data_IF_770859468400
#
_entry.id   IF_770859468400
#
_cell.length_a   1.000
_cell.length_b   1.000
_cell.length_c   1.000
_cell.angle_alpha   90.00
_cell.angle_beta   90.00
_cell.angle_gamma   90.00
#
_symmetry.space_group_name_H-M   'P 1'
#
loop_
_entity.id
_entity.type
_entity.pdbx_description
1 polymer ?
#
# COMPACT_ATOMS: atom_id res chain seq x y z
N UNK A 1 -25.12 3.98 5.09
CA UNK A 1 -24.56 3.57 4.07
C UNK A 1 -23.22 3.89 4.32
N UNK A 2 -22.21 2.65 4.03
CA UNK A 2 -20.99 2.84 3.98
C UNK A 2 -20.27 3.13 3.15
N UNK A 3 -19.60 4.26 3.09
CA UNK A 3 -19.06 4.54 1.57
C UNK A 3 -17.69 3.10 1.67
N UNK A 4 -17.40 3.16 0.16
CA UNK A 4 -16.69 1.92 -0.69
C UNK A 4 -15.57 2.55 -0.58
N UNK A 5 -15.06 3.91 0.72
CA UNK A 5 -13.42 3.95 0.47
C UNK A 5 -12.82 3.57 2.13
N UNK A 6 -12.01 3.86 2.00
CA UNK A 6 -11.40 3.38 3.43
C UNK A 6 -11.73 4.90 4.22
N UNK A 7 -12.01 4.96 5.55
CA UNK A 7 -12.68 6.15 6.36
C UNK A 7 -11.10 6.52 6.62
N UNK A 8 -10.81 8.12 6.61
CA UNK A 8 -9.38 8.90 6.83
C UNK A 8 -9.49 8.31 8.34
N UNK A 9 -8.12 7.59 8.39
CA UNK A 9 -7.98 6.94 9.30
C UNK A 9 -5.98 7.01 9.90
N UNK A 10 -5.51 7.77 10.76
CA UNK A 10 -4.60 8.10 10.77
C UNK A 10 -3.62 6.58 10.74
N UNK A 11 -2.47 6.62 9.37
CA UNK A 11 -1.55 5.21 9.05
C UNK A 11 -0.83 5.46 10.54
N UNK A 12 -0.40 3.93 10.86
CA UNK A 12 0.46 3.92 12.10
C UNK A 12 1.61 4.03 11.76
N UNK A 13 2.26 4.09 10.54
CA UNK A 13 3.54 4.53 10.02
C UNK A 13 3.76 4.96 8.96
N UNK A 14 4.26 5.83 9.12
CA UNK A 14 5.65 6.38 7.93
C UNK A 14 6.90 5.78 7.66
N UNK A 15 7.05 5.09 8.47
CA UNK A 15 8.27 4.55 8.33
C UNK A 15 8.99 3.25 7.51
N UNK A 16 8.76 2.93 6.43
CA UNK A 16 9.59 1.68 5.24
C UNK A 16 9.71 0.54 6.58
N UNK A 17 10.47 0.88 7.48
CA UNK A 17 11.01 -0.15 8.78
C UNK A 17 10.00 -0.58 8.78
N UNK A 18 8.90 0.10 9.24
CA UNK A 18 7.90 -0.79 10.15
C UNK A 18 7.17 -1.05 9.56
N UNK A 19 6.67 -1.55 8.61
CA UNK A 19 5.56 -1.44 7.45
C UNK A 19 5.50 -3.20 7.77
N UNK A 20 4.03 -3.71 7.93
CA UNK A 20 3.76 -5.29 8.50
C UNK A 20 2.59 -5.34 7.13
N UNK A 21 2.44 -6.90 7.39
CA UNK A 21 1.12 -7.51 6.68
C UNK A 21 -0.18 -5.93 6.84
N UNK A 22 -1.45 -5.94 5.72
CA UNK A 22 -2.38 -5.05 6.34
C UNK A 22 -1.71 -3.67 5.57
N UNK A 23 -0.55 -2.52 5.94
CA UNK A 23 -0.36 -1.54 5.76
C UNK A 23 -0.35 -1.15 4.20
N UNK A 24 -0.94 0.00 3.85
CA UNK A 24 -1.44 0.06 2.21
C UNK A 24 -0.18 1.19 1.94
N UNK A 25 0.19 1.39 0.62
CA UNK A 25 0.96 1.97 0.01
C UNK A 25 0.58 2.80 -0.97
N UNK A 26 1.02 3.71 -0.90
CA UNK A 26 0.37 5.12 -2.04
C UNK A 26 1.60 5.52 -2.64
N UNK A 27 1.12 5.26 -4.39
CA UNK A 27 1.80 6.03 -5.28
C UNK A 27 1.11 7.18 -6.40
N UNK A 28 1.88 8.07 -6.32
CA UNK A 28 0.84 9.17 -6.61
C UNK A 28 1.70 10.28 -7.45
N UNK A 29 1.90 9.36 -8.63
CA UNK A 29 2.97 10.77 -9.61
C UNK A 29 2.34 10.77 -10.32
N UNK A 30 1.55 10.30 -11.72
CA UNK A 30 0.98 10.88 -12.65
C UNK A 30 -1.00 10.11 -12.44
N UNK A 31 -0.76 9.00 -11.63
CA UNK A 31 -2.38 8.46 -11.06
C UNK A 31 -1.80 8.40 -9.96
N UNK A 32 -2.75 8.01 -9.10
CA UNK A 32 -3.03 7.50 -7.40
C UNK A 32 -3.25 5.63 -7.96
N UNK A 33 -2.01 5.40 -7.34
CA UNK A 33 -2.15 3.66 -7.14
C UNK A 33 -1.76 3.38 -5.66
N UNK A 34 -2.86 2.22 -5.20
CA UNK A 34 -2.24 1.83 -3.92
C UNK A 34 -2.64 0.78 -3.94
N UNK A 35 -1.50 -0.54 -2.63
CA UNK A 35 -1.23 -1.45 -2.74
C UNK A 35 -1.24 -2.14 -1.43
N UNK A 36 -1.32 -3.12 -0.66
CA UNK A 36 -1.66 -3.79 0.35
C UNK A 36 0.00 -4.39 0.39
N UNK A 37 0.53 -4.72 1.56
CA UNK A 37 1.55 -5.49 2.18
C UNK A 37 0.85 -6.54 2.23
N UNK A 38 1.46 -7.85 1.98
CA UNK A 38 0.89 -8.67 2.14
C UNK A 38 1.74 -10.24 3.05
N UNK A 39 2.99 -9.55 3.07
CA UNK A 39 4.30 -10.60 3.75
C UNK A 39 5.05 -9.13 3.88
N UNK A 40 5.68 -9.74 5.07
CA UNK A 40 7.35 -8.67 5.22
C UNK A 40 8.01 -9.80 5.83
N UNK A 41 9.32 -9.81 5.30
CA UNK A 41 10.98 -10.36 6.09
C UNK A 41 11.42 -9.10 6.45
N UNK A 42 13.03 -9.79 6.69
CA UNK A 42 13.69 -8.73 7.30
C UNK A 42 14.61 -7.67 5.62
N UNK A 43 14.26 -8.12 4.94
CA UNK A 43 14.97 -7.84 3.19
C UNK A 43 13.72 -7.83 2.31
N UNK A 44 12.60 -8.05 2.63
CA UNK A 44 11.55 -8.54 1.15
C UNK A 44 10.60 -7.92 1.80
N UNK A 45 10.01 -7.15 0.88
CA UNK A 45 8.45 -7.46 1.12
C UNK A 45 7.47 -7.47 0.07
N UNK A 46 5.93 -7.95 0.24
CA UNK A 46 4.76 -8.59 -1.12
C UNK A 46 4.23 -7.84 -0.86
N UNK A 47 3.84 -7.52 -1.70
CA UNK A 47 2.24 -6.26 -1.95
C UNK A 47 1.37 -6.99 -3.14
N UNK A 48 0.38 -6.77 -3.39
CA UNK A 48 -0.84 -6.48 -4.54
C UNK A 48 -1.55 -5.43 -4.27
N UNK A 49 -1.92 -5.31 -5.75
CA UNK A 49 -2.65 -3.75 -5.72
C UNK A 49 -4.18 -4.02 -5.46
N UNK A 50 -4.57 -2.83 -5.12
CA UNK A 50 -6.15 -2.99 -4.90
C UNK A 50 -6.41 -1.96 -5.89
N UNK A 51 -8.40 -1.35 -5.63
CA UNK A 51 -8.65 -0.48 -6.24
C UNK A 51 -8.69 0.81 -5.72
N UNK A 52 -8.67 1.92 -6.37
CA UNK A 52 -8.91 3.26 -6.15
C UNK A 52 -10.21 3.77 -5.98
N UNK A 53 -10.61 4.34 -5.48
CA UNK A 53 -12.16 5.27 -5.71
C UNK A 53 -11.90 6.58 -5.09
N UNK A 54 -13.14 7.46 -5.86
CA UNK A 54 -13.08 9.19 -5.31
C UNK A 54 -13.72 9.05 -4.57
N UNK A 55 -13.59 9.84 -3.31
CA UNK A 55 -14.23 10.37 -2.26
C UNK A 55 -15.25 11.09 -2.52
N UNK A 56 -15.92 12.13 -1.78
CA UNK A 56 -17.02 13.37 -1.96
C UNK A 56 -15.84 14.76 -1.87
N UNK A 57 -14.91 14.41 -1.58
CA UNK A 57 -14.21 15.55 -1.90
C UNK A 57 -13.59 15.38 -3.02
N UNK A 58 -13.27 14.86 -4.22
CA UNK A 58 -13.09 14.84 -5.29
C UNK A 58 -11.61 14.19 -5.37
N UNK A 59 -11.11 13.33 -4.03
CA UNK A 59 -9.73 13.15 -3.96
C UNK A 59 -10.33 11.33 -4.30
N UNK A 60 -8.72 10.52 -4.05
CA UNK A 60 -8.73 9.22 -4.32
C UNK A 60 -8.55 8.63 -2.81
N UNK A 61 -8.75 7.40 -2.74
CA UNK A 61 -8.60 6.96 -1.41
C UNK A 61 -8.55 5.00 -1.83
N UNK A 62 -7.97 4.02 -1.00
CA UNK A 62 -7.96 2.82 -1.66
C UNK A 62 -9.92 2.45 -1.31
N UNK A 63 -10.32 1.41 -2.17
CA UNK A 63 -11.25 0.93 -2.28
C UNK A 63 -11.52 -0.05 -0.83
N UNK A 64 -12.81 0.16 0.03
CA UNK A 64 -12.93 -0.12 0.98
C UNK A 64 -13.12 -2.04 0.66
N UNK A 65 -13.91 -2.12 -0.27
CA UNK A 65 -14.31 -3.74 -0.78
C UNK A 65 -13.02 -4.66 -1.33
N UNK A 66 -12.14 -3.73 -1.90
CA UNK A 66 -11.04 -4.37 -2.16
C UNK A 66 -10.16 -4.96 -0.64
N UNK A 67 -10.49 -3.85 -0.24
CA UNK A 67 -9.24 -4.50 1.30
C UNK A 67 -9.84 -4.71 1.81
N UNK A 68 -10.96 -5.11 2.32
CA UNK A 68 -11.79 -5.81 3.32
C UNK A 68 -11.42 -7.06 2.67
N UNK A 69 -11.73 -7.29 1.56
CA UNK A 69 -11.94 -8.59 1.04
C UNK A 69 -10.36 -9.07 0.70
N UNK A 70 -9.52 -8.40 0.40
CA UNK A 70 -8.15 -8.92 0.56
C UNK A 70 -7.67 -9.48 2.15
N UNK A 71 -8.09 -8.65 2.88
CA UNK A 71 -7.56 -9.30 4.34
C UNK A 71 -8.32 -10.69 4.84
N UNK A 72 -9.81 -10.88 4.20
CA UNK A 72 -10.23 -12.31 4.60
C UNK A 72 -9.69 -13.23 3.80
N UNK A 73 -8.90 -12.95 2.70
CA UNK A 73 -8.23 -13.70 2.20
C UNK A 73 -6.76 -13.98 2.56
N UNK A 74 -6.06 -13.25 3.23
CA UNK A 74 -4.89 -12.89 3.74
C UNK A 74 -5.15 -14.05 4.88
N UNK A 75 -6.09 -13.44 5.71
CA UNK A 75 -6.54 -14.38 7.07
C UNK A 75 -6.47 -15.93 6.64
N UNK A 76 -7.61 -16.04 5.73
CA UNK A 76 -7.52 -17.62 5.47
C UNK A 76 -6.81 -18.22 4.85
N UNK A 77 -6.20 -17.84 3.75
CA UNK A 77 -4.86 -18.49 2.67
C UNK A 77 -3.84 -17.81 2.18
N UNK A 78 -2.96 -16.93 3.58
CA UNK A 78 -1.86 -16.07 3.52
C UNK A 78 -0.97 -16.93 2.28
N UNK A 79 -0.91 -17.64 1.73
CA UNK A 79 -0.27 -18.14 0.44
C UNK A 79 -0.89 -18.22 -0.59
N UNK A 80 -1.78 -17.90 -0.92
CA UNK A 80 -2.76 -17.66 -2.24
C UNK A 80 -2.47 -16.40 -2.54
N UNK A 81 -2.14 -15.79 -1.61
CA UNK A 81 -2.21 -14.28 -2.15
C UNK A 81 -0.72 -14.32 -2.17
N UNK A 82 0.08 -14.48 -1.07
CA UNK A 82 1.10 -13.94 -1.17
C UNK A 82 1.63 -14.45 -2.23
N UNK A 83 1.81 -15.64 -3.12
CA UNK A 83 2.05 -15.97 -4.46
C UNK A 83 1.76 -15.12 -5.75
N UNK A 84 0.84 -14.14 -5.60
CA UNK A 84 0.75 -13.73 -6.79
C UNK A 84 1.03 -12.00 -6.47
N UNK A 85 1.33 -12.04 -5.27
CA UNK A 85 2.04 -10.66 -5.47
C UNK A 85 3.12 -9.99 -5.63
N UNK A 86 3.24 -9.30 -5.59
CA UNK A 86 4.58 -8.50 -6.27
C UNK A 86 5.78 -8.57 -5.44
N UNK A 87 7.08 -9.42 -5.89
CA UNK A 87 7.89 -9.38 -4.46
C UNK A 87 8.95 -8.36 -4.39
N UNK A 88 9.70 -7.50 -3.98
CA UNK A 88 10.61 -6.38 -3.78
C UNK A 88 11.52 -6.53 -2.57
N UNK A 89 12.83 -6.94 -2.92
CA UNK A 89 13.91 -6.84 -2.10
C UNK A 89 14.34 -5.64 -1.55
N UNK A 90 14.10 -5.31 -0.38
CA UNK A 90 14.75 -3.53 -0.04
C UNK A 90 15.96 -4.25 0.81
N UNK A 91 16.86 -3.93 0.29
CA UNK A 91 18.04 -3.90 1.56
C UNK A 91 18.19 -3.28 2.71
N UNK A 92 18.82 -3.70 3.80
CA UNK A 92 18.87 -3.51 5.42
C UNK A 92 20.59 -2.85 5.19
N UNK A 93 20.62 -1.80 5.71
CA UNK A 93 22.11 -1.43 6.16
C UNK A 93 21.56 -1.39 7.58
N UNK A 94 22.79 -1.16 8.49
CA UNK A 94 23.06 -0.73 10.17
C UNK A 94 22.21 0.65 10.03
N UNK A 95 21.67 1.14 8.93
CA UNK A 95 20.87 2.58 9.36
C UNK A 95 19.80 2.52 8.45
N UNK A 96 19.36 0.94 8.14
CA UNK A 96 18.28 0.43 7.83
C UNK A 96 17.84 0.77 6.26
N UNK A 97 16.71 0.66 5.50
CA UNK A 97 16.40 0.37 4.35
C UNK A 97 17.37 1.41 3.33
N UNK A 98 18.63 1.02 2.36
CA UNK A 98 19.16 1.65 1.77
C UNK A 98 18.33 2.31 0.23
N UNK A 99 17.63 1.36 -0.07
CA UNK A 99 16.85 1.99 -1.54
C UNK A 99 15.73 2.47 -1.28
N UNK A 100 15.26 2.04 -0.32
CA UNK A 100 13.97 2.53 -0.46
C UNK A 100 13.89 3.63 0.94
N UNK A 101 14.68 4.76 1.31
CA UNK A 101 14.68 5.52 2.48
C UNK A 101 13.05 6.54 1.77
N UNK A 102 12.94 6.30 1.16
CA UNK A 102 12.00 7.46 0.61
C UNK A 102 10.39 6.63 -0.10
N UNK A 103 11.06 5.47 -0.44
CA UNK A 103 9.39 4.26 -1.08
C UNK A 103 10.12 3.14 -1.74
N UNK A 104 9.44 2.67 -2.46
CA UNK A 104 9.61 1.47 -3.15
C UNK A 104 9.28 1.76 -5.04
N UNK A 105 10.06 1.62 -5.36
CA UNK A 105 10.22 1.92 -7.16
C UNK A 105 9.51 0.51 -7.74
N UNK A 106 8.56 0.71 -8.69
CA UNK A 106 7.83 -0.09 -9.35
C UNK A 106 7.90 0.54 -10.76
N UNK A 107 8.35 0.26 -12.09
CA UNK A 107 7.71 0.68 -12.92
C UNK A 107 8.02 2.03 -12.70
N UNK A 108 6.97 2.79 -13.56
CA UNK A 108 6.66 4.12 -13.20
C UNK A 108 6.03 4.54 -11.78
N UNK A 109 5.72 3.87 -10.86
CA UNK A 109 5.19 3.76 -9.97
C UNK A 109 5.91 3.69 -8.41
N UNK A 110 5.90 4.65 -7.92
CA UNK A 110 6.87 4.83 -6.36
C UNK A 110 6.02 4.91 -5.25
N UNK A 111 6.02 3.51 -4.56
CA UNK A 111 5.40 3.62 -3.55
C UNK A 111 5.67 4.36 -2.16
N UNK A 112 5.24 4.47 -1.74
CA UNK A 112 5.25 5.40 0.20
C UNK A 112 4.00 4.85 0.89
N UNK A 113 4.36 4.82 2.51
CA UNK A 113 3.21 4.21 3.38
C UNK A 113 2.54 5.41 3.10
N UNK A 114 1.27 4.59 2.84
CA UNK A 114 -0.18 6.27 3.13
C UNK A 114 -0.58 6.58 4.56
N UNK A 115 -0.71 7.48 4.13
CA UNK A 115 -1.09 8.48 5.36
C UNK A 115 -2.38 8.51 5.94
N UNK A 116 -3.35 7.88 5.13
CA UNK A 116 -4.66 7.46 5.55
C UNK A 116 -5.74 9.00 5.01
N UNK A 117 -5.12 9.47 4.56
CA UNK A 117 -5.83 10.32 3.81
C UNK A 117 -5.93 10.32 2.51
N UNK A 118 -7.42 11.19 1.73
CA UNK A 118 -7.76 10.71 0.64
C UNK A 118 -6.21 11.95 -0.16
N UNK A 119 -6.06 11.27 -1.47
CA UNK A 119 -4.89 11.90 -2.15
C UNK A 119 -5.48 12.75 -3.38
N UNK A 120 -5.72 14.25 -3.73
CA UNK A 120 -5.41 14.60 -4.86
C UNK A 120 -4.83 14.10 -6.05
N UNK A 121 -5.53 13.57 -6.73
CA UNK A 121 -4.68 13.29 -8.32
C UNK A 121 -4.64 14.41 -9.50
N UNK A 122 -3.31 14.42 -9.62
CA UNK A 122 -2.69 15.13 -10.71
C UNK A 122 -3.01 15.16 -12.04
N UNK A 123 -3.33 15.25 -12.79
CA UNK A 123 -4.13 15.08 -14.10
C UNK A 123 -3.37 15.93 -15.30
N UNK A 124 -2.13 16.62 -15.10
CA UNK A 124 -1.52 17.19 -15.94
C UNK A 124 -0.11 16.32 -16.81
#
# INVERSE_FOLDING_TARGET
>A
MNPNYLPTTPNTTSNLDKLQPGDILVSNRSRTYYAVITKTTGTTIWYTTINRVYTPGGGMAPSRHNYSRLMEQLDENPEAIISTSTRKTVRKTKNGYTHTLNGISDGAKYYVPWDGHPVTETTD
#
